data_IF_108029275586
#
_entry.id   IF_108029275586
#
_cell.length_a   1.000
_cell.length_b   1.000
_cell.length_c   1.000
_cell.angle_alpha   90.00
_cell.angle_beta   90.00
_cell.angle_gamma   90.00
#
_symmetry.space_group_name_H-M   'P 1'
#
loop_
_entity.id
_entity.type
_entity.pdbx_description
1 polymer ?
#
# COMPACT_ATOMS: atom_id res chain seq x y z
N UNK A 1 38.11 -6.19 53.87
CA UNK A 1 38.39 -7.23 52.73
C UNK A 1 37.19 -7.98 51.74
N UNK A 2 36.66 -7.78 50.93
CA UNK A 2 36.55 -8.44 49.76
C UNK A 2 37.12 -8.68 47.89
N UNK A 3 37.94 -10.01 47.66
CA UNK A 3 38.78 -10.20 47.01
C UNK A 3 38.41 -9.62 45.50
N UNK A 4 39.60 -9.72 44.56
CA UNK A 4 39.93 -9.54 43.49
C UNK A 4 39.01 -10.09 42.32
N UNK A 5 38.28 -9.64 41.58
CA UNK A 5 38.73 -9.95 39.84
C UNK A 5 38.16 -11.31 39.12
N UNK A 6 37.67 -11.43 38.47
CA UNK A 6 37.71 -12.17 37.21
C UNK A 6 36.03 -12.34 36.52
N UNK A 7 35.64 -10.96 35.53
CA UNK A 7 34.52 -11.11 34.96
C UNK A 7 33.85 -9.96 34.67
N UNK A 8 34.92 -9.01 33.88
CA UNK A 8 35.96 -9.39 32.51
C UNK A 8 34.64 -9.41 31.82
N UNK A 9 34.05 -7.97 31.28
CA UNK A 9 34.27 -7.70 29.88
C UNK A 9 33.23 -7.79 29.10
N UNK A 10 31.92 -7.97 29.23
CA UNK A 10 30.85 -7.54 28.16
C UNK A 10 29.93 -6.68 28.31
N UNK A 11 30.37 -5.48 28.28
CA UNK A 11 30.18 -4.44 27.98
C UNK A 11 31.31 -3.57 27.04
N UNK A 12 30.87 -3.41 26.28
CA UNK A 12 31.22 -2.86 25.05
C UNK A 12 31.60 -3.62 23.44
N UNK A 13 30.24 -4.29 22.92
CA UNK A 13 30.74 -5.20 21.45
C UNK A 13 29.43 -4.97 20.91
N UNK A 14 28.23 -4.32 21.53
CA UNK A 14 26.58 -4.08 20.49
C UNK A 14 26.84 -2.70 19.95
N UNK A 15 28.07 -1.95 19.72
CA UNK A 15 28.26 -1.09 19.59
C UNK A 15 29.48 -0.98 18.36
N UNK A 16 29.21 -1.16 16.71
CA UNK A 16 29.22 -0.84 16.08
C UNK A 16 29.45 -1.59 14.78
N UNK A 17 28.71 -1.52 13.95
CA UNK A 17 28.81 -2.13 12.34
C UNK A 17 27.60 -2.60 11.86
N UNK A 18 26.91 -1.39 10.78
CA UNK A 18 26.10 -1.84 10.01
C UNK A 18 24.66 -3.32 10.10
N UNK A 19 23.95 -3.25 10.18
CA UNK A 19 23.19 -1.88 9.03
C UNK A 19 21.52 -1.53 9.54
N UNK A 20 21.01 -0.81 9.19
CA UNK A 20 19.50 -1.08 8.96
C UNK A 20 18.74 -1.34 9.32
N UNK A 21 17.90 -1.29 9.88
CA UNK A 21 16.63 -1.72 10.03
C UNK A 21 16.50 -1.45 8.64
N UNK A 22 16.13 -2.21 7.72
CA UNK A 22 15.65 -2.24 6.03
C UNK A 22 13.89 -2.52 7.00
N UNK A 23 13.19 -1.55 6.89
CA UNK A 23 11.92 -0.95 6.86
C UNK A 23 12.22 -2.57 5.60
N UNK A 24 11.71 -3.66 6.09
CA UNK A 24 12.02 -5.22 4.95
C UNK A 24 11.19 -4.65 3.68
N UNK A 25 12.09 -4.13 3.13
CA UNK A 25 11.24 -4.23 1.42
C UNK A 25 10.46 -5.03 1.06
N UNK A 26 10.64 -6.33 2.19
CA UNK A 26 9.26 -7.09 1.36
C UNK A 26 8.32 -7.15 2.51
N UNK A 27 8.15 -6.43 2.95
CA UNK A 27 7.05 -5.29 3.78
C UNK A 27 6.34 -4.35 2.86
N UNK A 28 6.77 -3.54 2.61
CA UNK A 28 6.42 -2.82 1.65
C UNK A 28 5.98 -3.56 -0.35
N UNK A 29 6.71 -4.42 -0.55
CA UNK A 29 6.36 -5.00 -1.58
C UNK A 29 5.08 -5.99 -1.69
N UNK A 30 5.51 -6.82 -0.40
CA UNK A 30 3.68 -7.60 -0.15
C UNK A 30 2.89 -6.54 0.09
N UNK A 31 2.79 -5.32 0.33
CA UNK A 31 1.63 -4.25 0.37
C UNK A 31 1.63 -4.21 -0.93
N UNK A 32 2.35 -3.48 -1.59
CA UNK A 32 2.06 -3.21 -3.13
C UNK A 32 1.84 -4.61 -4.03
N UNK A 33 1.90 -5.47 -3.73
CA UNK A 33 1.63 -6.86 -4.44
C UNK A 33 0.03 -7.24 -4.00
N UNK A 34 -0.11 -6.95 -2.84
CA UNK A 34 -1.61 -7.06 -2.29
C UNK A 34 -2.45 -5.99 -2.52
N UNK A 35 -1.99 -4.60 -2.78
CA UNK A 35 -2.73 -3.71 -3.17
C UNK A 35 -2.93 -3.62 -4.62
N UNK A 36 -2.03 -3.73 -5.50
CA UNK A 36 -2.34 -4.53 -6.81
C UNK A 36 -3.10 -5.48 -7.28
N UNK A 37 -2.88 -6.70 -6.68
CA UNK A 37 -4.18 -7.77 -7.10
C UNK A 37 -5.45 -7.13 -6.52
N UNK A 38 -5.83 -6.41 -5.20
CA UNK A 38 -7.15 -6.31 -5.35
C UNK A 38 -7.58 -5.63 -5.90
N UNK A 39 -6.68 -4.59 -6.26
CA UNK A 39 -7.20 -3.37 -7.58
C UNK A 39 -7.37 -3.93 -8.70
N UNK A 40 -6.60 -4.84 -9.40
CA UNK A 40 -7.04 -5.80 -10.82
C UNK A 40 -8.05 -6.54 -10.53
N UNK A 41 -8.69 -7.18 -9.28
CA UNK A 41 -9.70 -7.86 -9.04
C UNK A 41 -11.04 -6.81 -8.82
N UNK A 42 -11.03 -6.14 -8.66
CA UNK A 42 -11.64 -4.57 -8.39
C UNK A 42 -12.04 -4.13 -10.08
N UNK A 43 -11.11 -4.34 -10.76
CA UNK A 43 -11.45 -3.52 -12.05
C UNK A 43 -12.23 -4.93 -12.82
N UNK A 44 -11.78 -6.03 -12.55
CA UNK A 44 -12.73 -7.45 -13.64
C UNK A 44 -13.97 -7.37 -12.94
N UNK A 45 -13.76 -7.15 -11.70
CA UNK A 45 -15.05 -7.36 -10.97
C UNK A 45 -16.27 -5.71 -11.48
N UNK A 46 -16.04 -4.69 -11.33
CA UNK A 46 -16.30 -3.53 -11.77
C UNK A 46 -16.89 -3.80 -13.08
N UNK A 47 -16.27 -4.31 -13.81
CA UNK A 47 -16.47 -4.80 -15.24
C UNK A 47 -17.87 -5.82 -15.34
N UNK A 48 -18.05 -6.65 -14.77
CA UNK A 48 -18.63 -7.45 -14.65
C UNK A 48 -20.19 -7.27 -14.23
N UNK A 49 -20.17 -6.72 -12.94
CA UNK A 49 -21.11 -6.11 -11.55
C UNK A 49 -20.61 -4.59 -11.66
N UNK A 50 -20.96 -3.40 -12.23
CA UNK A 50 -20.90 -2.65 -12.15
C UNK A 50 -21.62 -1.80 -11.34
N UNK A 51 -23.07 -2.15 -10.76
CA UNK A 51 -23.65 -1.41 -10.01
C UNK A 51 -23.04 -1.61 -8.34
N UNK A 52 -22.06 -2.96 -8.07
CA UNK A 52 -21.90 -3.10 -6.83
C UNK A 52 -20.55 -2.32 -6.54
N UNK A 53 -19.50 -1.73 -7.88
CA UNK A 53 -18.65 -1.09 -7.47
C UNK A 53 -18.35 0.16 -7.02
N UNK A 54 -19.41 0.85 -6.78
CA UNK A 54 -19.24 1.80 -5.89
C UNK A 54 -18.66 1.47 -4.07
N UNK A 55 -19.81 0.57 -3.89
CA UNK A 55 -19.63 0.08 -2.60
C UNK A 55 -17.98 -0.86 -2.58
N UNK A 56 -17.41 -1.83 -2.92
CA UNK A 56 -16.42 -2.21 -3.44
C UNK A 56 -14.86 -1.14 -3.82
N UNK A 57 -15.45 -0.48 -4.20
CA UNK A 57 -13.95 0.59 -4.31
C UNK A 57 -14.04 1.66 -2.98
N UNK A 58 -15.02 1.36 -1.95
CA UNK A 58 -15.06 1.91 -0.55
C UNK A 58 -14.67 1.28 0.35
N UNK A 59 -14.68 -0.03 -0.23
CA UNK A 59 -13.53 -1.20 0.87
C UNK A 59 -12.25 -0.91 0.32
N UNK A 60 -11.75 -1.10 -0.74
CA UNK A 60 -10.59 -1.11 -1.75
C UNK A 60 -9.53 0.42 -0.75
N UNK A 61 -10.42 1.65 -1.34
CA UNK A 61 -10.07 3.12 -0.74
C UNK A 61 -9.50 2.57 0.75
N UNK A 62 -10.34 2.58 2.03
CA UNK A 62 -10.00 2.47 3.38
C UNK A 62 -8.93 1.19 2.95
N UNK A 63 -8.72 0.34 2.29
CA UNK A 63 -7.46 -0.20 2.27
C UNK A 63 -5.69 0.24 1.85
N UNK A 64 -6.46 1.04 0.65
CA UNK A 64 -5.15 1.48 -0.06
C UNK A 64 -4.70 3.00 0.65
N UNK A 65 -6.11 3.53 1.38
CA UNK A 65 -5.36 4.67 2.49
C UNK A 65 -4.68 3.85 3.46
N UNK A 66 -5.20 3.15 4.42
CA UNK A 66 -4.27 2.41 5.48
C UNK A 66 -2.84 2.23 4.79
N UNK A 67 -2.72 1.53 4.04
CA UNK A 67 -1.32 1.52 3.20
C UNK A 67 -0.83 2.83 2.95
N UNK A 68 -0.82 4.01 2.29
CA UNK A 68 -1.06 5.16 1.94
C UNK A 68 -0.14 6.12 3.39
N UNK A 69 -0.99 5.70 4.32
CA UNK A 69 -0.83 6.30 5.66
C UNK A 69 0.66 5.71 6.26
N UNK A 70 0.66 3.92 5.93
CA UNK A 70 1.67 3.35 7.22
C UNK A 70 3.12 3.46 5.87
N UNK A 71 2.68 3.54 4.85
CA UNK A 71 4.32 3.38 3.81
C UNK A 71 4.10 4.76 2.55
N UNK A 72 3.40 5.53 2.72
CA UNK A 72 3.34 6.47 2.09
C UNK A 72 4.09 6.65 0.56
N UNK A 73 4.56 7.54 -0.17
CA UNK A 73 4.98 7.19 -1.63
C UNK A 73 3.95 7.23 -2.63
N UNK A 74 4.82 6.05 -3.29
CA UNK A 74 3.59 5.54 -4.34
C UNK A 74 2.04 5.30 -4.04
N UNK A 75 1.88 4.16 -2.64
CA UNK A 75 0.73 4.06 -2.64
C UNK A 75 -0.28 5.59 -2.34
N UNK A 76 -0.03 6.73 -1.89
CA UNK A 76 -0.11 7.74 -1.76
C UNK A 76 -1.39 8.57 -3.36
N UNK A 77 -0.82 7.91 -4.41
CA UNK A 77 -0.62 8.09 -5.74
C UNK A 77 -2.26 7.38 -6.16
N UNK A 78 -2.48 5.77 -5.62
CA UNK A 78 -3.10 4.61 -6.04
C UNK A 78 -4.13 5.34 -4.72
N UNK A 79 -4.18 5.74 -3.85
CA UNK A 79 -5.24 6.51 -3.02
C UNK A 79 -6.13 7.80 -3.41
N UNK A 80 -5.03 8.69 -4.14
CA UNK A 80 -5.67 9.98 -5.15
C UNK A 80 -6.38 9.15 -6.64
N UNK A 81 -5.82 8.23 -7.02
CA UNK A 81 -6.58 7.49 -8.27
C UNK A 81 -8.31 7.09 -7.54
N UNK A 82 -7.99 5.88 -6.46
CA UNK A 82 -9.65 5.33 -5.76
C UNK A 82 -10.01 6.60 -6.00
N UNK A 83 -10.08 7.50 -5.39
CA UNK A 83 -10.48 8.95 -4.64
C UNK A 83 -11.23 9.07 -5.71
N UNK A 84 -10.31 9.69 -6.97
CA UNK A 84 -10.96 10.34 -8.14
C UNK A 84 -12.37 9.41 -8.60
N UNK A 85 -12.30 8.06 -8.66
CA UNK A 85 -12.48 6.91 -9.47
C UNK A 85 -14.37 7.15 -8.45
N UNK A 86 -13.99 6.78 -6.98
CA UNK A 86 -14.97 7.48 -5.99
C UNK A 86 -15.86 8.69 -6.24
N UNK A 87 -15.38 9.37 -6.11
CA UNK A 87 -16.07 10.64 -6.99
C UNK A 87 -16.81 10.98 -8.35
N UNK A 88 -16.56 10.24 -9.26
CA UNK A 88 -16.77 9.75 -10.71
C UNK A 88 -18.30 9.07 -10.51
N UNK A 89 -18.08 8.09 -9.62
CA UNK A 89 -19.39 6.91 -8.79
C UNK A 89 -20.21 8.33 -8.10
N UNK A 90 -20.19 8.92 -7.47
CA UNK A 90 -20.97 9.44 -6.46
C UNK A 90 -21.56 10.87 -7.52
N UNK A 91 -20.55 11.37 -8.20
CA UNK A 91 -20.91 12.05 -9.48
C UNK A 91 -21.85 11.70 -10.68
N UNK A 92 -22.24 10.06 -10.27
CA UNK A 92 -22.89 9.55 -11.46
C UNK A 92 -22.13 9.72 -12.86
N UNK A 93 -20.75 9.98 -13.08
CA UNK A 93 -20.16 10.21 -14.42
C UNK A 93 -20.90 9.32 -15.16
N UNK A 94 -20.64 9.36 -16.39
CA UNK A 94 -20.60 8.68 -17.71
C UNK A 94 -19.87 7.59 -17.25
N UNK A 95 -20.14 5.94 -18.02
CA UNK A 95 -19.52 4.99 -18.15
C UNK A 95 -18.04 5.46 -18.51
N UNK A 96 -17.84 6.28 -19.74
CA UNK A 96 -16.37 6.23 -20.15
C UNK A 96 -15.48 7.02 -19.06
N UNK A 97 -15.68 7.92 -18.47
CA UNK A 97 -15.14 8.36 -17.89
C UNK A 97 -14.99 7.09 -16.27
N UNK A 98 -16.06 7.05 -16.06
CA UNK A 98 -15.85 5.68 -14.88
C UNK A 98 -14.74 5.02 -15.40
N UNK A 99 -14.70 4.62 -16.71
CA UNK A 99 -13.60 3.14 -17.23
C UNK A 99 -12.24 4.07 -17.36
N UNK A 100 -12.06 5.38 -17.54
CA UNK A 100 -10.94 5.90 -17.79
C UNK A 100 -10.12 5.72 -16.23
N UNK A 101 -11.23 6.56 -15.48
CA UNK A 101 -10.60 6.62 -13.90
C UNK A 101 -10.08 5.12 -13.67
N UNK A 102 -11.00 4.40 -13.79
CA UNK A 102 -10.52 2.60 -13.66
C UNK A 102 -9.33 2.37 -14.00
N UNK A 103 -8.95 2.94 -15.44
CA UNK A 103 -7.82 2.36 -15.85
C UNK A 103 -6.56 2.97 -15.39
N UNK A 104 -6.64 4.43 -15.12
CA UNK A 104 -5.73 5.29 -14.13
C UNK A 104 -5.35 4.69 -13.15
N UNK A 105 -6.89 4.06 -11.87
CA UNK A 105 -6.62 3.40 -10.77
C UNK A 105 -5.52 1.93 -11.07
N UNK A 106 -5.99 1.39 -12.01
CA UNK A 106 -5.45 -0.09 -12.47
C UNK A 106 -3.26 0.38 -13.00
N UNK A 107 -3.33 1.40 -13.33
CA UNK A 107 -2.04 1.85 -13.95
C UNK A 107 -1.50 2.14 -12.99
N UNK A 108 -1.86 2.82 -11.88
CA UNK A 108 -1.12 3.46 -10.20
C UNK A 108 -0.93 2.51 -9.54
N UNK A 109 -2.18 1.50 -9.42
CA UNK A 109 -1.57 0.09 -9.16
C UNK A 109 -0.51 -0.74 -9.33
N UNK A 110 -0.04 -0.58 -10.74
CA UNK A 110 0.94 -1.90 -11.25
C UNK A 110 1.98 -0.94 -11.10
N UNK A 111 1.81 0.27 -10.89
CA UNK A 111 3.00 1.47 -10.47
C UNK A 111 3.82 0.90 -9.12
N UNK A 112 3.10 0.43 -8.20
CA UNK A 112 3.85 0.00 -6.90
C UNK A 112 4.65 -1.13 -7.06
N UNK A 113 4.43 -1.92 -8.19
CA UNK A 113 5.13 -3.45 -8.17
C UNK A 113 6.11 -2.76 -9.60
N UNK A 114 7.60 -2.40 -9.48
CA UNK A 114 8.73 -2.51 -10.74
C UNK A 114 8.42 -3.98 -11.15
#
# INVERSE_FOLDING_TARGET
MPRFSVFLTIVLLASCGCGRTAISSGGTHAAAESTKKTVNTFVEDAKKTPATAPQQLTTLLESIEANANALGGNFVAVADSAKELKAKYDSKAPKPEIEAATAKLKSSADALTP
#
